data_IF_269219531582
#
_entry.id   IF_269219531582
#
_cell.length_a   1.000
_cell.length_b   1.000
_cell.length_c   1.000
_cell.angle_alpha   90.00
_cell.angle_beta   90.00
_cell.angle_gamma   90.00
#
_symmetry.space_group_name_H-M   'P 1'
#
loop_
_entity.id
_entity.type
_entity.pdbx_description
1 polymer ?
2 polymer ?
3 polymer ?
#
# COMPACT_ATOMS: atom_id res chain seq x y z
N UNK A 2 2.33 -23.47 -13.27
CA UNK A 2 1.68 -22.30 -13.86
C UNK A 2 2.45 -21.03 -13.50
N UNK A 3 2.72 -20.85 -12.22
CA UNK A 3 3.45 -19.71 -11.70
C UNK A 3 4.74 -20.18 -11.02
N UNK A 4 5.47 -19.24 -10.43
CA UNK A 4 6.71 -19.53 -9.74
C UNK A 4 6.43 -19.74 -8.25
N UNK A 5 7.48 -19.82 -7.46
CA UNK A 5 7.34 -20.02 -6.02
C UNK A 5 6.73 -18.79 -5.36
N UNK A 6 5.98 -19.04 -4.29
CA UNK A 6 5.34 -17.94 -3.57
C UNK A 6 6.39 -17.11 -2.84
N UNK A 7 6.20 -15.79 -2.75
CA UNK A 7 7.20 -14.94 -2.11
C UNK A 7 7.11 -14.92 -0.58
N UNK A 8 6.41 -15.91 -0.01
CA UNK A 8 6.28 -15.98 1.44
C UNK A 8 7.63 -16.02 2.13
N UNK A 9 8.67 -16.48 1.44
CA UNK A 9 10.01 -16.52 2.02
C UNK A 9 10.49 -15.13 2.41
N UNK A 10 10.02 -14.10 1.71
CA UNK A 10 10.36 -12.72 2.04
C UNK A 10 9.42 -12.10 3.07
N UNK A 11 8.29 -12.74 3.35
CA UNK A 11 7.37 -12.22 4.36
C UNK A 11 7.86 -12.53 5.76
N UNK A 12 8.21 -13.79 6.01
CA UNK A 12 8.72 -14.21 7.31
C UNK A 12 10.16 -13.75 7.55
N UNK A 13 10.81 -13.14 6.57
CA UNK A 13 12.17 -12.62 6.71
C UNK A 13 12.15 -11.17 6.23
N UNK A 14 11.83 -10.26 7.15
CA UNK A 14 11.74 -8.84 6.84
C UNK A 14 12.76 -8.07 7.68
N UNK A 15 13.23 -6.95 7.13
CA UNK A 15 14.23 -6.13 7.81
C UNK A 15 13.62 -5.14 8.78
N UNK A 16 12.37 -4.75 8.59
CA UNK A 16 11.72 -3.78 9.47
C UNK A 16 10.21 -3.99 9.38
N UNK A 17 9.63 -4.54 10.44
CA UNK A 17 8.20 -4.81 10.46
C UNK A 17 7.41 -3.53 10.73
N UNK A 18 6.09 -3.65 10.68
CA UNK A 18 5.19 -2.52 10.84
C UNK A 18 4.73 -2.41 12.29
N UNK A 19 3.92 -1.39 12.55
CA UNK A 19 3.39 -1.13 13.88
C UNK A 19 1.94 -1.60 13.96
N UNK A 20 1.30 -1.31 15.09
CA UNK A 20 -0.09 -1.74 15.28
C UNK A 20 -1.05 -0.76 14.62
N UNK A 21 -0.79 0.54 14.75
CA UNK A 21 -1.66 1.53 14.13
C UNK A 21 -1.54 1.50 12.60
N UNK A 22 -0.36 1.16 12.10
CA UNK A 22 -0.11 1.03 10.66
C UNK A 22 0.48 -0.36 10.42
N UNK A 23 -0.36 -1.27 9.93
CA UNK A 23 0.04 -2.65 9.70
C UNK A 23 -0.02 -2.98 8.21
N UNK A 24 0.91 -3.82 7.77
CA UNK A 24 0.99 -4.18 6.36
C UNK A 24 -0.17 -5.09 5.97
N UNK A 25 -0.57 -4.99 4.71
CA UNK A 25 -1.72 -5.74 4.18
C UNK A 25 -1.37 -6.35 2.83
N UNK A 26 -0.24 -7.03 2.76
CA UNK A 26 0.28 -7.49 1.48
C UNK A 26 -0.65 -8.54 0.87
N UNK A 27 -1.16 -8.26 -0.32
CA UNK A 27 -2.06 -9.18 -1.02
C UNK A 27 -1.22 -10.17 -1.83
N UNK A 28 -1.44 -11.46 -1.59
CA UNK A 28 -0.76 -12.53 -2.31
C UNK A 28 -1.79 -13.27 -3.15
N UNK A 29 -1.43 -13.55 -4.40
CA UNK A 29 -2.31 -14.26 -5.32
C UNK A 29 -1.47 -14.79 -6.47
N UNK A 30 -2.01 -15.84 -7.11
CA UNK A 30 -1.37 -16.48 -8.26
C UNK A 30 0.04 -16.96 -7.92
N UNK A 31 0.10 -17.87 -6.94
CA UNK A 31 1.36 -18.49 -6.54
C UNK A 31 1.08 -19.94 -6.20
N UNK A 32 2.08 -20.61 -5.61
CA UNK A 32 1.96 -22.00 -5.20
C UNK A 32 1.92 -22.07 -3.68
N UNK A 33 1.07 -22.93 -3.15
CA UNK A 33 0.93 -23.10 -1.70
C UNK A 33 1.75 -24.30 -1.27
N UNK A 34 3.06 -24.08 -1.16
CA UNK A 34 4.01 -25.13 -0.77
C UNK A 34 4.42 -24.87 0.67
N UNK A 35 3.69 -25.46 1.61
CA UNK A 35 3.95 -25.32 3.03
C UNK A 35 4.85 -26.43 3.58
N UNK A 36 5.49 -27.21 2.70
CA UNK A 36 6.38 -28.27 3.18
C UNK A 36 7.56 -27.70 3.92
N UNK A 37 8.09 -26.56 3.47
CA UNK A 37 9.18 -25.90 4.19
C UNK A 37 8.65 -25.17 5.42
N UNK A 38 7.44 -24.61 5.34
CA UNK A 38 6.88 -23.87 6.46
C UNK A 38 6.45 -24.79 7.60
N UNK A 39 6.28 -26.08 7.33
CA UNK A 39 5.85 -27.01 8.38
C UNK A 39 7.02 -27.39 9.28
N UNK A 40 8.17 -27.70 8.71
CA UNK A 40 9.34 -28.14 9.48
C UNK A 40 10.25 -26.95 9.77
N UNK A 41 9.68 -25.94 10.43
CA UNK A 41 10.43 -24.76 10.83
C UNK A 41 10.95 -24.94 12.26
N UNK A 42 11.47 -23.85 12.84
CA UNK A 42 11.97 -23.89 14.21
C UNK A 42 10.82 -24.08 15.18
N UNK A 43 11.10 -24.61 16.38
CA UNK A 43 10.02 -24.80 17.37
C UNK A 43 9.48 -23.49 17.91
N UNK A 44 8.65 -22.82 17.10
CA UNK A 44 8.05 -21.56 17.51
C UNK A 44 7.04 -21.78 18.62
N UNK A 45 6.42 -20.69 19.07
CA UNK A 45 5.45 -20.74 20.16
C UNK A 45 4.01 -20.69 19.67
N UNK A 46 3.78 -20.50 18.38
CA UNK A 46 2.42 -20.42 17.85
C UNK A 46 2.43 -20.91 16.41
N UNK A 47 1.72 -22.01 16.14
CA UNK A 47 1.58 -22.57 14.80
C UNK A 47 0.15 -23.01 14.57
N UNK A 48 -0.81 -22.19 14.99
CA UNK A 48 -2.22 -22.55 14.98
C UNK A 48 -2.90 -21.96 13.76
N UNK A 49 -3.70 -22.79 13.07
CA UNK A 49 -4.49 -22.36 11.92
C UNK A 49 -5.95 -22.74 12.21
N UNK A 50 -6.80 -21.73 12.34
CA UNK A 50 -8.20 -21.98 12.70
C UNK A 50 -9.05 -22.47 11.55
N UNK A 51 -8.66 -22.17 10.31
CA UNK A 51 -9.49 -22.52 9.16
C UNK A 51 -9.57 -24.01 8.88
N UNK A 52 -8.47 -24.60 8.44
CA UNK A 52 -8.39 -26.01 8.10
C UNK A 52 -7.04 -26.55 8.55
N UNK A 53 -6.83 -27.85 8.33
CA UNK A 53 -5.56 -28.46 8.66
C UNK A 53 -4.49 -28.01 7.67
N UNK A 54 -3.26 -27.75 8.13
CA UNK A 54 -2.20 -27.33 7.19
C UNK A 54 -1.80 -28.41 6.21
N UNK A 55 -2.11 -29.68 6.48
CA UNK A 55 -1.77 -30.75 5.55
C UNK A 55 -2.69 -30.72 4.33
N UNK A 56 -4.00 -30.58 4.55
CA UNK A 56 -4.98 -30.53 3.47
C UNK A 56 -5.08 -29.17 2.82
N UNK A 57 -4.32 -28.17 3.30
CA UNK A 57 -4.40 -26.83 2.72
C UNK A 57 -3.78 -26.78 1.33
N UNK A 58 -2.84 -27.68 1.04
CA UNK A 58 -2.18 -27.68 -0.26
C UNK A 58 -3.11 -28.10 -1.40
N UNK A 59 -4.26 -28.70 -1.09
CA UNK A 59 -5.22 -29.13 -2.08
C UNK A 59 -6.52 -28.33 -2.01
N UNK A 60 -6.43 -27.06 -1.66
CA UNK A 60 -7.60 -26.19 -1.54
C UNK A 60 -7.34 -24.92 -2.34
N UNK A 61 -8.23 -24.63 -3.29
CA UNK A 61 -8.10 -23.43 -4.11
C UNK A 61 -8.63 -22.21 -3.37
N UNK A 62 -8.06 -21.05 -3.69
CA UNK A 62 -8.49 -19.78 -3.13
C UNK A 62 -8.36 -18.69 -4.19
N UNK A 63 -9.16 -17.64 -4.02
CA UNK A 63 -9.15 -16.55 -4.99
C UNK A 63 -7.99 -15.60 -4.74
N UNK A 64 -7.96 -14.98 -3.56
CA UNK A 64 -6.86 -14.09 -3.17
C UNK A 64 -6.65 -14.25 -1.67
N UNK A 65 -5.38 -14.24 -1.25
CA UNK A 65 -5.04 -14.34 0.16
C UNK A 65 -4.32 -13.07 0.58
N UNK A 66 -4.25 -12.86 1.89
CA UNK A 66 -3.64 -11.68 2.47
C UNK A 66 -2.56 -12.08 3.46
N UNK A 67 -1.69 -11.12 3.78
CA UNK A 67 -0.64 -11.31 4.76
C UNK A 67 -0.47 -10.02 5.54
N UNK A 68 -0.66 -10.08 6.86
CA UNK A 68 -0.56 -8.93 7.74
C UNK A 68 0.48 -9.23 8.81
N UNK A 69 1.55 -8.46 8.83
CA UNK A 69 2.65 -8.63 9.78
C UNK A 69 2.72 -7.43 10.71
N UNK A 70 2.90 -7.69 12.01
CA UNK A 70 3.00 -6.65 13.00
C UNK A 70 3.80 -7.17 14.19
N UNK A 71 4.00 -6.30 15.18
CA UNK A 71 4.76 -6.64 16.38
C UNK A 71 3.95 -6.23 17.60
N UNK A 72 3.77 -7.15 18.54
CA UNK A 72 3.04 -6.91 19.77
C UNK A 72 3.85 -7.42 20.95
N UNK A 73 3.26 -7.34 22.14
CA UNK A 73 3.90 -7.84 23.34
C UNK A 73 3.52 -9.31 23.53
N UNK A 74 3.85 -9.87 24.69
CA UNK A 74 3.57 -11.26 24.97
C UNK A 74 2.13 -11.52 25.36
N UNK A 75 1.58 -10.70 26.26
CA UNK A 75 0.21 -10.88 26.73
C UNK A 75 -0.83 -10.49 25.69
N UNK A 76 -0.43 -9.95 24.55
CA UNK A 76 -1.35 -9.54 23.51
C UNK A 76 -1.53 -10.57 22.41
N UNK A 77 -0.76 -11.67 22.46
CA UNK A 77 -0.88 -12.69 21.41
C UNK A 77 -2.20 -13.42 21.52
N UNK A 78 -2.68 -13.65 22.74
CA UNK A 78 -3.94 -14.37 22.93
C UNK A 78 -5.14 -13.59 22.43
N UNK A 79 -5.03 -12.26 22.31
CA UNK A 79 -6.15 -11.43 21.91
C UNK A 79 -6.48 -11.53 20.43
N UNK A 80 -5.62 -12.16 19.62
CA UNK A 80 -5.86 -12.31 18.19
C UNK A 80 -6.81 -13.49 18.00
N UNK A 81 -8.10 -13.20 17.87
CA UNK A 81 -9.11 -14.24 17.72
C UNK A 81 -10.35 -13.61 17.10
N UNK A 82 -11.16 -14.39 16.37
CA UNK A 82 -12.37 -13.82 15.78
C UNK A 82 -13.43 -13.51 16.82
N UNK A 83 -13.23 -12.42 17.57
CA UNK A 83 -14.15 -12.02 18.61
C UNK A 83 -13.63 -12.29 20.00
N UNK A 84 -13.10 -11.25 20.65
CA UNK A 84 -12.51 -11.38 21.97
C UNK A 84 -12.23 -9.98 22.51
N UNK A 85 -12.30 -9.85 23.83
CA UNK A 85 -12.04 -8.58 24.49
C UNK A 85 -10.55 -8.39 24.72
N UNK A 86 -10.14 -7.14 24.85
CA UNK A 86 -8.74 -6.81 25.08
C UNK A 86 -8.44 -5.39 24.68
N UNK A 87 -7.25 -4.94 25.06
CA UNK A 87 -6.82 -3.59 24.76
C UNK A 87 -6.41 -3.42 23.31
N UNK A 88 -6.15 -4.51 22.58
CA UNK A 88 -5.75 -4.44 21.18
C UNK A 88 -6.78 -5.19 20.34
N UNK A 89 -7.47 -6.15 20.97
CA UNK A 89 -8.39 -7.00 20.22
C UNK A 89 -9.59 -6.22 19.70
N UNK A 90 -10.07 -5.23 20.47
CA UNK A 90 -11.25 -4.47 20.09
C UNK A 90 -10.98 -2.97 20.02
N UNK A 91 -9.71 -2.57 20.00
CA UNK A 91 -9.35 -1.16 19.92
C UNK A 91 -8.46 -0.82 18.74
N UNK A 92 -7.51 -1.69 18.40
CA UNK A 92 -6.57 -1.40 17.33
C UNK A 92 -6.51 -2.48 16.26
N UNK A 93 -6.66 -3.75 16.65
CA UNK A 93 -6.56 -4.87 15.71
C UNK A 93 -7.71 -5.82 15.98
N UNK A 94 -8.73 -5.80 15.11
CA UNK A 94 -9.90 -6.64 15.26
C UNK A 94 -10.12 -7.45 13.99
N UNK A 95 -10.66 -8.65 14.16
CA UNK A 95 -10.95 -9.55 13.05
C UNK A 95 -12.40 -10.01 13.13
N UNK A 96 -13.11 -10.03 11.99
CA UNK A 96 -14.50 -10.49 12.01
C UNK A 96 -14.61 -12.00 12.24
N UNK A 97 -15.84 -12.51 12.22
CA UNK A 97 -16.07 -13.94 12.44
C UNK A 97 -15.99 -14.74 11.14
N UNK A 98 -14.89 -14.57 10.41
CA UNK A 98 -14.70 -15.34 9.18
C UNK A 98 -13.24 -15.69 8.92
N UNK A 99 -12.33 -15.47 9.86
CA UNK A 99 -10.92 -15.72 9.63
C UNK A 99 -10.67 -17.22 9.54
N UNK A 100 -10.17 -17.67 8.39
CA UNK A 100 -9.89 -19.08 8.15
C UNK A 100 -8.42 -19.32 7.85
N UNK A 101 -7.54 -18.46 8.36
CA UNK A 101 -6.12 -18.55 8.12
C UNK A 101 -5.35 -19.07 9.31
N UNK A 102 -4.14 -18.56 9.48
CA UNK A 102 -3.25 -18.96 10.56
C UNK A 102 -2.85 -17.74 11.38
N UNK A 103 -2.35 -18.00 12.59
CA UNK A 103 -1.97 -16.95 13.53
C UNK A 103 -0.49 -17.15 13.87
N UNK A 104 0.27 -17.66 12.91
CA UNK A 104 1.69 -17.97 13.14
C UNK A 104 2.42 -16.73 13.63
N UNK A 105 3.20 -16.91 14.70
CA UNK A 105 3.96 -15.82 15.29
C UNK A 105 5.27 -16.38 15.85
N UNK A 106 6.21 -15.48 16.12
CA UNK A 106 7.49 -15.91 16.67
C UNK A 106 8.14 -14.75 17.42
N UNK A 107 8.96 -15.09 18.41
CA UNK A 107 9.69 -14.11 19.17
C UNK A 107 11.01 -13.79 18.49
N UNK A 108 11.41 -12.52 18.54
CA UNK A 108 12.64 -12.05 17.90
C UNK A 108 13.44 -11.20 18.88
N UNK A 109 13.44 -11.57 20.16
CA UNK A 109 14.20 -10.84 21.17
C UNK A 109 15.60 -11.42 21.34
N UNK A 110 16.32 -11.55 20.23
CA UNK A 110 17.68 -12.08 20.25
C UNK A 110 18.62 -11.13 19.53
N UNK A 111 18.11 -10.43 18.53
CA UNK A 111 18.91 -9.49 17.75
C UNK A 111 18.59 -8.03 18.07
N UNK A 112 17.54 -7.76 18.86
CA UNK A 112 17.15 -6.41 19.23
C UNK A 112 17.69 -6.01 20.60
N UNK A 113 18.86 -6.55 20.98
CA UNK A 113 19.44 -6.27 22.29
C UNK A 113 20.26 -4.98 22.24
N UNK A 114 19.53 -3.86 22.18
CA UNK A 114 20.12 -2.52 22.16
C UNK A 114 19.42 -1.69 23.22
N UNK A 115 20.15 -1.35 24.29
CA UNK A 115 19.57 -0.55 25.38
C UNK A 115 19.82 0.91 25.02
N UNK A 116 18.91 1.44 24.20
CA UNK A 116 18.98 2.84 23.78
C UNK A 116 17.62 3.51 23.68
N UNK A 117 16.54 2.83 24.03
CA UNK A 117 15.21 3.41 23.90
C UNK A 117 14.51 2.98 22.64
N UNK A 118 13.52 2.09 22.76
CA UNK A 118 12.78 1.57 21.61
C UNK A 118 11.55 2.44 21.33
N UNK A 119 11.81 3.70 20.99
CA UNK A 119 10.75 4.66 20.67
C UNK A 119 10.50 4.71 19.17
N UNK A 120 10.18 3.55 18.61
CA UNK A 120 9.90 3.45 17.18
C UNK A 120 8.56 2.76 16.94
N UNK A 121 8.14 1.91 17.87
CA UNK A 121 6.90 1.16 17.74
C UNK A 121 5.90 1.62 18.79
N UNK A 122 4.64 1.73 18.39
CA UNK A 122 3.57 2.12 19.30
C UNK A 122 2.26 1.51 18.80
N UNK A 123 1.26 1.49 19.69
CA UNK A 123 0.00 0.82 19.39
C UNK A 123 -1.22 1.71 19.54
N UNK A 124 -1.05 2.97 19.94
CA UNK A 124 -2.14 3.95 20.00
C UNK A 124 -3.28 3.44 20.90
N UNK A 125 -2.95 3.36 22.20
CA UNK A 125 -3.90 2.86 23.18
C UNK A 125 -5.20 3.66 23.15
N UNK A 126 -5.12 4.96 22.93
CA UNK A 126 -6.30 5.80 22.91
C UNK A 126 -6.98 5.77 21.55
N UNK A 127 -8.27 5.46 21.53
CA UNK A 127 -9.03 5.36 20.30
C UNK A 127 -10.51 5.46 20.64
N UNK A 128 -11.33 5.64 19.61
CA UNK A 128 -12.77 5.76 19.74
C UNK A 128 -13.48 4.88 18.72
N UNK A 129 -12.94 3.68 18.50
CA UNK A 129 -13.52 2.73 17.54
C UNK A 129 -14.52 1.82 18.24
N UNK A 130 -15.69 1.68 17.63
CA UNK A 130 -16.75 0.81 18.15
C UNK A 130 -17.17 -0.27 17.18
N UNK A 131 -17.26 0.05 15.89
CA UNK A 131 -17.63 -0.92 14.86
C UNK A 131 -16.59 -0.92 13.76
N UNK A 132 -16.86 -1.59 12.64
CA UNK A 132 -15.96 -1.65 11.50
C UNK A 132 -14.61 -2.23 11.92
N UNK A 133 -14.53 -3.56 12.16
CA UNK A 133 -13.32 -4.17 12.72
C UNK A 133 -12.02 -3.78 12.01
N UNK A 134 -12.11 -3.29 10.77
CA UNK A 134 -10.95 -2.82 10.03
C UNK A 134 -10.76 -1.31 10.14
N UNK A 135 -11.18 -0.71 11.26
CA UNK A 135 -11.06 0.73 11.47
C UNK A 135 -9.62 1.02 11.88
N UNK A 136 -8.79 1.33 10.89
CA UNK A 136 -7.40 1.64 11.12
C UNK A 136 -7.24 3.12 11.48
N UNK A 137 -6.00 3.55 11.69
CA UNK A 137 -5.72 4.95 12.01
C UNK A 137 -4.27 5.24 11.66
N UNK A 138 -4.05 6.26 10.84
CA UNK A 138 -2.71 6.62 10.42
C UNK A 138 -2.33 8.06 10.78
N UNK A 139 -3.29 8.93 11.08
CA UNK A 139 -2.99 10.31 11.38
C UNK A 139 -2.35 10.45 12.76
N UNK A 140 -2.07 11.68 13.14
CA UNK A 140 -1.44 12.01 14.42
C UNK A 140 -2.28 13.03 15.18
N UNK A 141 -3.59 12.77 15.25
CA UNK A 141 -4.51 13.65 15.95
C UNK A 141 -4.37 13.44 17.46
N UNK A 142 -5.24 14.10 18.23
CA UNK A 142 -5.22 14.01 19.68
C UNK A 142 -6.48 13.28 20.14
N UNK A 143 -6.39 12.61 21.28
CA UNK A 143 -7.49 11.85 21.84
C UNK A 143 -8.56 12.81 22.37
N UNK A 144 -9.71 12.84 21.70
CA UNK A 144 -10.81 13.69 22.11
C UNK A 144 -12.11 13.12 21.57
N UNK A 145 -13.22 13.55 22.17
CA UNK A 145 -14.55 13.11 21.75
C UNK A 145 -15.52 14.29 21.68
N UNK A 146 -15.01 15.48 21.37
CA UNK A 146 -15.84 16.67 21.30
C UNK A 146 -15.87 17.43 22.61
N UNK A 147 -16.92 18.24 22.76
CA UNK A 147 -17.14 19.05 23.96
C UNK A 147 -15.95 19.97 24.22
N UNK A 148 -15.71 20.88 23.28
CA UNK A 148 -14.65 21.88 23.36
C UNK A 148 -13.29 21.20 23.52
N UNK A 149 -12.78 20.56 22.47
CA UNK A 149 -11.51 19.82 22.59
C UNK A 149 -10.33 20.75 22.85
N UNK A 150 -9.22 20.14 23.23
CA UNK A 150 -8.01 20.89 23.52
C UNK A 150 -7.41 21.45 22.23
N UNK A 151 -6.59 22.50 22.38
CA UNK A 151 -5.91 23.12 21.25
C UNK A 151 -4.48 23.50 21.59
N UNK A 152 -3.85 22.78 22.51
CA UNK A 152 -2.51 23.10 22.94
C UNK A 152 -1.56 21.91 22.97
N UNK A 153 -0.43 22.07 23.64
CA UNK A 153 0.58 21.02 23.74
C UNK A 153 0.64 20.44 25.15
N UNK A 154 0.48 21.27 26.17
CA UNK A 154 0.51 20.78 27.55
C UNK A 154 -0.66 19.85 27.83
N UNK A 155 -1.89 20.36 27.68
CA UNK A 155 -3.07 19.53 27.84
C UNK A 155 -3.63 19.53 29.24
N UNK A 156 -3.31 18.49 30.01
CA UNK A 156 -3.78 18.21 31.37
C UNK A 156 -5.26 17.81 31.39
N UNK A 157 -5.94 17.84 30.24
CA UNK A 157 -7.30 17.33 30.15
C UNK A 157 -7.40 16.37 28.97
N UNK A 158 -6.55 16.57 27.98
CA UNK A 158 -6.39 15.67 26.85
C UNK A 158 -5.04 14.95 26.98
N UNK A 159 -4.71 14.15 25.96
CA UNK A 159 -3.47 13.41 25.97
C UNK A 159 -3.07 13.07 24.54
N UNK A 160 -1.77 12.89 24.33
CA UNK A 160 -1.23 12.52 23.02
C UNK A 160 -1.37 11.02 22.81
N UNK A 161 -2.22 10.58 21.87
CA UNK A 161 -2.53 9.15 21.73
C UNK A 161 -1.47 8.38 20.95
N UNK A 162 -0.24 8.43 21.44
CA UNK A 162 0.86 7.64 20.86
C UNK A 162 1.75 7.18 22.02
N UNK A 163 1.48 5.97 22.51
CA UNK A 163 2.23 5.37 23.61
C UNK A 163 3.18 4.33 23.04
N UNK A 164 4.47 4.64 23.03
CA UNK A 164 5.46 3.74 22.49
C UNK A 164 5.78 2.63 23.47
N UNK A 165 6.42 1.58 22.96
CA UNK A 165 6.81 0.45 23.78
C UNK A 165 8.12 0.76 24.52
N UNK A 166 8.44 -0.09 25.50
CA UNK A 166 9.64 0.03 26.31
C UNK A 166 10.39 -1.30 26.34
N UNK A 167 10.56 -1.90 25.15
CA UNK A 167 11.21 -3.20 25.06
C UNK A 167 12.68 -3.09 25.43
N UNK A 168 13.07 -3.77 26.51
CA UNK A 168 14.44 -3.79 26.97
C UNK A 168 14.91 -5.23 27.15
N UNK A 169 16.18 -5.51 26.87
CA UNK A 169 16.67 -6.90 26.99
C UNK A 169 16.65 -7.45 28.40
N UNK A 170 16.70 -6.60 29.42
CA UNK A 170 16.75 -7.06 30.80
C UNK A 170 15.35 -7.22 31.40
N UNK A 171 14.49 -7.96 30.70
CA UNK A 171 13.12 -8.22 31.13
C UNK A 171 12.89 -9.72 31.16
N UNK A 172 11.70 -10.10 31.63
CA UNK A 172 11.31 -11.49 31.72
C UNK A 172 10.23 -11.88 30.74
N UNK A 173 9.70 -13.09 30.93
CA UNK A 173 8.66 -13.59 30.04
C UNK A 173 7.35 -12.83 30.28
N UNK A 174 6.45 -12.92 29.30
CA UNK A 174 5.17 -12.27 29.35
C UNK A 174 5.14 -10.89 28.72
N UNK A 175 6.22 -10.13 28.85
CA UNK A 175 6.31 -8.78 28.29
C UNK A 175 7.42 -8.70 27.25
N UNK A 176 7.53 -9.74 26.42
CA UNK A 176 8.55 -9.81 25.38
C UNK A 176 7.95 -9.48 24.01
N UNK A 177 8.75 -8.97 23.08
CA UNK A 177 8.21 -8.67 21.74
C UNK A 177 7.97 -9.95 20.95
N UNK A 178 6.89 -9.93 20.18
CA UNK A 178 6.51 -11.05 19.32
C UNK A 178 6.05 -10.51 17.98
N UNK A 179 6.68 -10.99 16.90
CA UNK A 179 6.26 -10.65 15.54
C UNK A 179 5.19 -11.65 15.11
N UNK A 180 4.01 -11.14 14.80
CA UNK A 180 2.85 -11.95 14.43
C UNK A 180 2.50 -11.67 12.98
N UNK A 181 2.36 -12.73 12.19
CA UNK A 181 1.96 -12.65 10.80
C UNK A 181 0.73 -13.52 10.60
N UNK A 182 -0.36 -12.91 10.17
CA UNK A 182 -1.62 -13.61 9.95
C UNK A 182 -1.92 -13.62 8.46
N UNK A 183 -2.69 -14.62 8.04
CA UNK A 183 -3.05 -14.81 6.63
C UNK A 183 -4.57 -14.76 6.53
N UNK A 184 -5.09 -13.63 6.05
CA UNK A 184 -6.52 -13.46 5.90
C UNK A 184 -6.98 -14.09 4.58
N UNK A 185 -8.02 -14.92 4.65
CA UNK A 185 -8.56 -15.60 3.49
C UNK A 185 -9.97 -15.10 3.20
N UNK A 186 -10.31 -15.02 1.91
CA UNK A 186 -11.61 -14.56 1.49
C UNK A 186 -11.91 -15.11 0.10
N UNK A 187 -13.19 -15.37 -0.16
CA UNK A 187 -13.63 -15.93 -1.44
C UNK A 187 -14.82 -15.13 -1.93
N UNK A 188 -14.71 -14.57 -3.13
CA UNK A 188 -15.78 -13.81 -3.77
C UNK A 188 -16.12 -14.44 -5.11
N UNK A 189 -17.02 -13.79 -5.84
CA UNK A 189 -17.47 -14.27 -7.14
C UNK A 189 -16.38 -13.97 -8.19
N UNK A 190 -15.32 -14.76 -8.12
CA UNK A 190 -14.18 -14.62 -9.02
C UNK A 190 -13.47 -15.95 -9.12
N UNK A 191 -12.84 -16.26 -10.26
CA UNK A 191 -12.10 -17.53 -10.37
C UNK A 191 -10.94 -17.57 -9.40
N UNK A 192 -10.65 -18.78 -8.91
CA UNK A 192 -9.57 -18.96 -7.95
C UNK A 192 -8.22 -18.85 -8.63
N UNK A 193 -7.24 -18.37 -7.87
CA UNK A 193 -5.87 -18.21 -8.36
C UNK A 193 -4.88 -19.15 -7.68
N UNK A 194 -4.84 -19.14 -6.35
CA UNK A 194 -3.93 -20.00 -5.60
C UNK A 194 -4.64 -21.29 -5.23
N UNK A 195 -4.05 -22.41 -5.60
CA UNK A 195 -4.60 -23.74 -5.30
C UNK A 195 -3.60 -24.62 -4.57
N UNK A 196 -2.31 -24.53 -4.88
CA UNK A 196 -1.31 -25.35 -4.26
C UNK A 196 -0.95 -26.55 -5.12
N UNK A 197 0.28 -27.04 -4.98
CA UNK A 197 0.71 -28.21 -5.77
C UNK A 197 -0.08 -29.45 -5.39
N UNK A 198 -0.65 -30.10 -6.40
CA UNK A 198 -1.44 -31.31 -6.17
C UNK A 198 -0.58 -32.56 -6.32
N UNK B 1 16.57 9.36 -11.82
CA UNK B 1 17.63 8.39 -11.58
C UNK B 1 17.25 7.02 -12.12
N UNK B 2 16.19 6.96 -12.91
CA UNK B 2 15.69 5.72 -13.50
C UNK B 2 15.44 5.98 -14.98
N UNK B 3 16.17 5.27 -15.83
CA UNK B 3 16.00 5.36 -17.27
C UNK B 3 14.99 4.32 -17.73
N UNK B 4 14.07 4.74 -18.59
CA UNK B 4 13.01 3.87 -19.08
C UNK B 4 12.90 4.02 -20.60
N UNK B 5 13.13 2.92 -21.31
CA UNK B 5 13.01 2.88 -22.76
C UNK B 5 12.17 1.66 -23.14
N UNK B 6 11.30 1.84 -24.12
CA UNK B 6 10.42 0.77 -24.60
C UNK B 6 10.61 0.58 -26.10
N UNK B 7 9.79 -0.29 -26.68
CA UNK B 7 9.87 -0.57 -28.11
C UNK B 7 9.16 0.51 -28.93
N UNK B 8 7.88 0.72 -28.65
CA UNK B 8 7.13 1.72 -29.38
C UNK B 8 5.68 1.69 -28.96
N UNK B 9 4.88 2.51 -29.66
CA UNK B 9 3.46 2.62 -29.37
C UNK B 9 2.59 2.46 -30.60
N UNK B 10 2.99 1.57 -31.50
CA UNK B 10 2.22 1.35 -32.71
C UNK B 10 0.84 0.76 -32.41
N UNK B 11 -0.15 1.19 -33.18
CA UNK B 11 -1.50 0.72 -32.99
C UNK B 11 -1.65 -0.72 -33.48
N UNK B 12 -2.77 -1.35 -33.12
CA UNK B 12 -3.06 -2.72 -33.50
C UNK B 12 -4.57 -2.90 -33.53
N UNK B 13 -5.02 -3.86 -34.34
CA UNK B 13 -6.44 -4.14 -34.45
C UNK B 13 -6.94 -4.80 -33.17
N UNK B 14 -8.24 -4.68 -32.88
CA UNK B 14 -8.80 -5.35 -31.69
C UNK B 14 -8.58 -6.86 -31.75
N UNK B 15 -7.95 -7.39 -30.71
CA UNK B 15 -7.60 -8.79 -30.68
C UNK B 15 -6.17 -9.06 -31.09
N UNK B 16 -5.25 -8.26 -30.55
CA UNK B 16 -3.84 -8.39 -30.85
C UNK B 16 -3.01 -8.57 -29.59
N UNK B 17 -1.70 -8.66 -29.80
CA UNK B 17 -0.74 -8.88 -28.71
C UNK B 17 0.28 -7.75 -28.69
N UNK B 18 0.62 -7.30 -27.49
CA UNK B 18 1.60 -6.22 -27.30
C UNK B 18 2.47 -6.56 -26.11
N UNK B 19 3.77 -6.30 -26.24
CA UNK B 19 4.74 -6.55 -25.18
C UNK B 19 5.47 -5.25 -24.86
N UNK B 20 5.33 -4.77 -23.63
CA UNK B 20 5.97 -3.55 -23.17
C UNK B 20 7.10 -3.90 -22.21
N UNK B 21 8.27 -3.30 -22.42
CA UNK B 21 9.45 -3.55 -21.60
C UNK B 21 9.79 -2.31 -20.80
N UNK B 22 10.01 -2.49 -19.50
CA UNK B 22 10.32 -1.37 -18.61
C UNK B 22 11.67 -1.58 -17.91
N UNK B 23 12.69 -1.96 -18.68
CA UNK B 23 14.02 -2.12 -18.13
C UNK B 23 14.53 -0.81 -17.57
N UNK B 24 15.05 -0.85 -16.34
CA UNK B 24 15.52 0.34 -15.65
C UNK B 24 17.02 0.20 -15.36
N UNK B 25 17.56 1.17 -14.63
CA UNK B 25 18.97 1.18 -14.26
C UNK B 25 19.08 1.58 -12.79
N UNK B 26 20.30 1.83 -12.34
CA UNK B 26 20.53 2.20 -10.96
C UNK B 26 21.32 1.16 -10.20
N UNK B 27 21.14 1.10 -8.88
CA UNK B 27 21.85 0.14 -8.04
C UNK B 27 20.95 -0.60 -7.06
N UNK B 28 19.80 -0.05 -6.69
CA UNK B 28 18.89 -0.67 -5.71
C UNK B 28 17.65 -1.15 -6.47
N UNK B 29 17.72 -2.39 -6.97
CA UNK B 29 16.59 -2.97 -7.69
C UNK B 29 16.40 -4.45 -7.33
N UNK B 30 16.72 -4.84 -6.09
CA UNK B 30 16.66 -6.25 -5.73
C UNK B 30 15.22 -6.73 -5.57
N UNK B 31 14.49 -6.12 -4.62
CA UNK B 31 13.11 -6.52 -4.32
C UNK B 31 12.29 -5.25 -4.12
N UNK B 32 11.63 -4.83 -5.20
CA UNK B 32 10.77 -3.65 -5.17
C UNK B 32 9.56 -3.89 -6.04
N UNK B 33 8.36 -3.73 -5.48
CA UNK B 33 7.15 -3.93 -6.24
C UNK B 33 7.03 -2.90 -7.35
N UNK B 34 6.52 -3.33 -8.51
CA UNK B 34 6.39 -2.48 -9.68
C UNK B 34 4.92 -2.39 -10.07
N UNK B 35 4.46 -1.16 -10.34
CA UNK B 35 3.05 -0.90 -10.62
C UNK B 35 2.90 -0.37 -12.04
N UNK B 36 2.09 -1.05 -12.83
CA UNK B 36 1.71 -0.57 -14.17
C UNK B 36 0.45 0.29 -14.03
N UNK B 37 0.56 1.56 -14.44
CA UNK B 37 -0.54 2.51 -14.37
C UNK B 37 -0.79 3.04 -15.78
N UNK B 38 -2.01 3.51 -16.02
CA UNK B 38 -2.37 4.08 -17.30
C UNK B 38 -3.11 5.40 -17.10
N UNK B 39 -3.11 6.22 -18.15
CA UNK B 39 -3.79 7.50 -18.15
C UNK B 39 -4.42 7.69 -19.52
N UNK B 40 -5.75 7.78 -19.57
CA UNK B 40 -6.44 7.96 -20.83
C UNK B 40 -6.36 9.42 -21.28
N UNK B 41 -6.35 9.66 -22.59
CA UNK B 41 -6.34 11.04 -23.09
C UNK B 41 -7.61 11.77 -22.69
N UNK B 42 -7.44 12.90 -22.02
CA UNK B 42 -8.58 13.61 -21.47
C UNK B 42 -9.16 12.97 -20.22
N UNK B 43 -8.35 12.24 -19.47
CA UNK B 43 -8.81 11.56 -18.27
C UNK B 43 -7.63 11.38 -17.32
N UNK B 44 -7.94 11.26 -16.04
CA UNK B 44 -6.92 11.12 -15.02
C UNK B 44 -6.21 9.78 -15.07
N UNK B 45 -5.42 9.53 -14.03
CA UNK B 45 -4.65 8.31 -13.94
C UNK B 45 -5.56 7.12 -13.60
N UNK B 46 -5.10 5.93 -13.98
CA UNK B 46 -5.85 4.70 -13.72
C UNK B 46 -4.86 3.56 -13.55
N UNK B 47 -4.84 2.96 -12.36
CA UNK B 47 -3.95 1.85 -12.09
C UNK B 47 -4.36 0.61 -12.88
N UNK B 48 -3.38 -0.07 -13.46
CA UNK B 48 -3.65 -1.24 -14.28
C UNK B 48 -3.36 -2.50 -13.47
N UNK B 49 -2.12 -2.67 -13.04
CA UNK B 49 -1.72 -3.91 -12.38
C UNK B 49 -0.49 -3.65 -11.52
N UNK B 50 -0.02 -4.70 -10.86
CA UNK B 50 1.19 -4.59 -10.05
C UNK B 50 1.78 -5.98 -9.83
N UNK B 51 3.07 -5.99 -9.50
CA UNK B 51 3.82 -7.21 -9.24
C UNK B 51 4.74 -6.96 -8.04
N UNK B 52 5.00 -8.03 -7.29
CA UNK B 52 5.83 -7.92 -6.09
C UNK B 52 7.30 -7.72 -6.48
N UNK B 53 8.14 -7.59 -5.46
CA UNK B 53 9.56 -7.37 -5.71
C UNK B 53 10.29 -8.61 -6.18
N UNK B 54 9.98 -9.75 -5.57
CA UNK B 54 10.62 -11.01 -5.95
C UNK B 54 10.04 -11.61 -7.23
N UNK B 55 8.95 -11.05 -7.74
CA UNK B 55 8.32 -11.58 -8.93
C UNK B 55 7.31 -12.67 -8.70
N UNK B 56 6.99 -12.99 -7.45
CA UNK B 56 6.04 -14.03 -7.15
C UNK B 56 4.60 -13.56 -7.16
N UNK B 57 4.31 -12.55 -6.35
CA UNK B 57 2.95 -12.01 -6.26
C UNK B 57 2.72 -11.01 -7.39
N UNK B 58 1.62 -11.19 -8.10
CA UNK B 58 1.26 -10.31 -9.21
C UNK B 58 -0.24 -10.34 -9.39
N UNK B 59 -0.86 -9.17 -9.52
CA UNK B 59 -2.29 -9.10 -9.75
C UNK B 59 -2.62 -7.86 -10.56
N UNK B 60 -3.89 -7.75 -10.95
CA UNK B 60 -4.34 -6.69 -11.85
C UNK B 60 -5.58 -6.00 -11.30
N UNK B 61 -6.19 -5.14 -12.09
CA UNK B 61 -7.41 -4.43 -11.69
C UNK B 61 -8.62 -5.29 -12.03
N UNK B 62 -9.82 -4.71 -11.93
CA UNK B 62 -11.05 -5.43 -12.19
C UNK B 62 -11.44 -5.42 -13.67
N UNK B 63 -11.30 -4.26 -14.33
CA UNK B 63 -11.68 -4.15 -15.73
C UNK B 63 -10.64 -4.73 -16.68
N UNK B 64 -9.41 -4.91 -16.22
CA UNK B 64 -8.33 -5.42 -17.08
C UNK B 64 -7.89 -6.79 -16.59
N UNK B 65 -8.81 -7.53 -15.98
CA UNK B 65 -8.51 -8.86 -15.46
C UNK B 65 -8.88 -9.93 -16.49
N UNK B 66 -7.92 -10.79 -16.80
CA UNK B 66 -8.12 -11.90 -17.69
C UNK B 66 -7.44 -11.79 -19.03
N UNK B 67 -7.01 -10.58 -19.42
CA UNK B 67 -6.39 -10.36 -20.73
C UNK B 67 -5.04 -9.66 -20.62
N UNK B 68 -4.47 -9.54 -19.43
CA UNK B 68 -3.20 -8.85 -19.24
C UNK B 68 -2.35 -9.63 -18.24
N UNK B 69 -1.04 -9.68 -18.50
CA UNK B 69 -0.10 -10.33 -17.60
C UNK B 69 1.12 -9.44 -17.42
N UNK B 70 1.80 -9.62 -16.28
CA UNK B 70 2.96 -8.81 -15.93
C UNK B 70 3.98 -9.69 -15.23
N UNK B 71 5.24 -9.58 -15.65
CA UNK B 71 6.33 -10.38 -15.10
C UNK B 71 7.53 -9.48 -14.84
N UNK B 72 8.48 -10.00 -14.06
CA UNK B 72 9.65 -9.24 -13.64
C UNK B 72 10.89 -10.12 -13.70
N UNK B 73 11.96 -9.59 -14.27
CA UNK B 73 13.27 -10.24 -14.30
C UNK B 73 14.21 -9.51 -13.36
N UNK B 74 15.06 -10.28 -12.66
CA UNK B 74 15.87 -9.74 -11.57
C UNK B 74 17.34 -9.56 -11.96
N UNK B 75 17.99 -10.62 -12.45
CA UNK B 75 19.41 -10.54 -12.77
C UNK B 75 19.68 -9.49 -13.84
N UNK B 76 18.72 -9.27 -14.73
CA UNK B 76 18.74 -8.20 -15.73
C UNK B 76 17.45 -7.40 -15.61
N UNK B 77 17.16 -6.97 -14.38
CA UNK B 77 15.84 -6.53 -13.94
C UNK B 77 15.09 -5.76 -15.02
N UNK B 78 13.88 -6.22 -15.32
CA UNK B 78 13.06 -5.64 -16.37
C UNK B 78 11.61 -6.03 -16.12
N UNK B 79 10.70 -5.08 -16.33
CA UNK B 79 9.28 -5.28 -16.11
C UNK B 79 8.60 -5.50 -17.46
N UNK B 80 8.15 -6.73 -17.69
CA UNK B 80 7.47 -7.09 -18.93
C UNK B 80 5.96 -7.08 -18.73
N UNK B 81 5.25 -6.49 -19.69
CA UNK B 81 3.80 -6.42 -19.66
C UNK B 81 3.25 -6.95 -20.98
N UNK B 82 2.46 -8.02 -20.89
CA UNK B 82 1.83 -8.63 -22.07
C UNK B 82 0.35 -8.26 -22.08
N UNK B 83 -0.10 -7.66 -23.18
CA UNK B 83 -1.47 -7.20 -23.34
C UNK B 83 -2.07 -7.91 -24.53
N UNK B 84 -3.16 -8.66 -24.30
CA UNK B 84 -3.81 -9.44 -25.33
C UNK B 84 -5.27 -9.05 -25.45
N UNK B 85 -5.79 -9.11 -26.67
CA UNK B 85 -7.20 -8.80 -26.97
C UNK B 85 -7.57 -7.39 -26.48
N UNK B 86 -6.90 -6.41 -27.08
CA UNK B 86 -7.13 -5.02 -26.69
C UNK B 86 -8.51 -4.56 -27.11
N UNK B 87 -9.02 -3.55 -26.41
CA UNK B 87 -10.32 -2.95 -26.68
C UNK B 87 -10.15 -1.46 -26.97
N UNK B 88 -11.27 -0.80 -27.25
CA UNK B 88 -11.23 0.62 -27.56
C UNK B 88 -10.85 1.48 -26.36
N UNK B 89 -11.01 0.97 -25.15
CA UNK B 89 -10.69 1.73 -23.94
C UNK B 89 -9.22 1.63 -23.55
N UNK B 90 -8.44 0.77 -24.21
CA UNK B 90 -7.05 0.59 -23.86
C UNK B 90 -6.14 1.67 -24.44
N UNK B 91 -6.65 2.53 -25.32
CA UNK B 91 -5.86 3.63 -25.87
C UNK B 91 -5.54 4.62 -24.78
N UNK B 92 -4.30 4.65 -24.32
CA UNK B 92 -3.89 5.49 -23.21
C UNK B 92 -2.38 5.52 -23.16
N UNK B 93 -1.85 6.37 -22.28
CA UNK B 93 -0.42 6.45 -22.01
C UNK B 93 -0.13 5.62 -20.78
N UNK B 94 0.76 4.63 -20.93
CA UNK B 94 1.09 3.70 -19.87
C UNK B 94 2.43 4.06 -19.24
N UNK B 95 2.52 3.88 -17.92
CA UNK B 95 3.73 4.12 -17.16
C UNK B 95 3.97 2.94 -16.22
N UNK B 96 5.22 2.77 -15.83
CA UNK B 96 5.63 1.72 -14.89
C UNK B 96 6.41 2.38 -13.76
N UNK B 97 5.86 2.32 -12.55
CA UNK B 97 6.40 3.04 -11.40
C UNK B 97 6.95 2.07 -10.37
N UNK B 98 7.95 2.56 -9.62
CA UNK B 98 8.57 1.81 -8.55
C UNK B 98 7.84 2.13 -7.24
N UNK B 99 8.41 1.72 -6.11
CA UNK B 99 7.82 1.97 -4.80
C UNK B 99 8.93 2.13 -3.78
N UNK B 100 8.56 2.07 -2.51
CA UNK B 100 9.52 2.18 -1.41
C UNK B 100 10.21 0.84 -1.20
N UNK B 101 10.89 0.69 -0.07
CA UNK B 101 11.64 -0.53 0.21
C UNK B 101 10.71 -1.73 0.36
N UNK B 102 11.32 -2.90 0.56
CA UNK B 102 10.61 -4.16 0.44
C UNK B 102 9.61 -4.42 1.57
N UNK B 103 9.75 -3.73 2.71
CA UNK B 103 8.88 -4.05 3.84
C UNK B 103 7.43 -3.65 3.55
N UNK B 104 7.19 -2.36 3.29
CA UNK B 104 5.85 -1.88 3.01
C UNK B 104 5.58 -1.96 1.51
N UNK B 105 4.50 -2.64 1.13
CA UNK B 105 4.12 -2.81 -0.26
C UNK B 105 3.11 -1.77 -0.74
N UNK B 106 2.35 -1.17 0.16
CA UNK B 106 1.36 -0.16 -0.17
C UNK B 106 1.70 1.16 0.52
N UNK B 107 2.98 1.53 0.48
CA UNK B 107 3.46 2.74 1.15
C UNK B 107 4.75 3.17 0.48
N UNK B 108 4.74 4.34 -0.17
CA UNK B 108 5.93 4.85 -0.82
C UNK B 108 5.95 4.58 -2.32
N UNK B 109 6.36 5.58 -3.10
CA UNK B 109 6.43 5.44 -4.55
C UNK B 109 7.51 6.37 -5.07
N UNK B 110 8.50 5.79 -5.75
CA UNK B 110 9.63 6.55 -6.27
C UNK B 110 9.28 7.14 -7.64
N UNK B 111 10.29 7.63 -8.36
CA UNK B 111 10.07 8.19 -9.68
C UNK B 111 9.50 7.14 -10.62
N UNK B 112 8.62 7.57 -11.52
CA UNK B 112 7.91 6.65 -12.40
C UNK B 112 8.71 6.34 -13.67
N UNK B 113 9.00 7.36 -14.46
CA UNK B 113 9.71 7.16 -15.71
C UNK B 113 9.18 7.99 -16.87
N UNK B 114 8.96 7.35 -18.01
CA UNK B 114 8.53 8.04 -19.21
C UNK B 114 7.16 7.59 -19.70
N UNK B 115 6.95 6.28 -19.87
CA UNK B 115 5.70 5.76 -20.40
C UNK B 115 5.60 5.93 -21.90
N UNK B 116 4.60 5.27 -22.48
CA UNK B 116 4.38 5.31 -23.92
C UNK B 116 2.89 5.28 -24.22
N UNK B 117 2.52 5.87 -25.36
CA UNK B 117 1.13 5.97 -25.74
C UNK B 117 0.76 4.80 -26.67
N UNK B 118 -0.23 4.01 -26.26
CA UNK B 118 -0.73 2.89 -27.04
C UNK B 118 -2.13 3.23 -27.51
N UNK B 119 -2.36 3.11 -28.81
CA UNK B 119 -3.64 3.44 -29.43
C UNK B 119 -4.27 2.18 -30.02
N UNK B 120 -5.59 2.09 -29.93
CA UNK B 120 -6.35 0.96 -30.47
C UNK B 120 -7.43 1.53 -31.38
N UNK B 121 -7.24 1.39 -32.69
CA UNK B 121 -8.18 1.89 -33.69
C UNK B 121 -8.54 0.75 -34.64
N UNK B 122 -9.49 1.03 -35.53
CA UNK B 122 -9.95 0.06 -36.53
C UNK B 122 -10.24 0.83 -37.82
N UNK B 123 -9.24 0.87 -38.70
CA UNK B 123 -9.38 1.57 -39.98
C UNK B 123 -8.34 0.99 -40.94
N UNK B 124 -8.23 1.60 -42.11
CA UNK B 124 -7.27 1.16 -43.12
C UNK B 124 -5.93 1.86 -42.93
N UNK C 1 -12.13 1.01 -3.92
CA UNK C 1 -13.50 0.75 -4.32
C UNK C 1 -13.94 1.72 -5.41
N UNK C 2 -14.24 2.95 -5.02
CA UNK C 2 -14.70 3.99 -5.93
C UNK C 2 -13.60 5.03 -6.06
N UNK C 3 -13.47 5.60 -7.26
CA UNK C 3 -12.46 6.61 -7.52
C UNK C 3 -12.74 7.85 -6.67
N UNK C 4 -11.75 8.28 -5.92
CA UNK C 4 -11.90 9.44 -5.05
C UNK C 4 -12.09 10.70 -5.89
N UNK C 5 -13.21 11.38 -5.67
CA UNK C 5 -13.52 12.58 -6.45
C UNK C 5 -12.60 13.72 -6.05
N UNK C 6 -12.05 14.41 -7.06
CA UNK C 6 -11.16 15.54 -6.84
C UNK C 6 -11.81 16.82 -7.37
N UNK C 7 -11.75 17.92 -6.60
CA UNK C 7 -12.47 19.14 -7.00
C UNK C 7 -11.97 19.76 -8.30
N UNK C 8 -12.65 20.82 -8.74
CA UNK C 8 -12.32 21.47 -9.99
C UNK C 8 -10.95 22.13 -9.92
N UNK C 9 -10.32 22.36 -11.06
CA UNK C 9 -9.03 23.08 -11.07
C UNK C 9 -9.17 24.48 -10.47
N UNK C 10 -8.08 24.97 -9.89
CA UNK C 10 -8.07 26.25 -9.20
C UNK C 10 -6.95 27.13 -9.76
N UNK C 11 -7.12 28.43 -9.57
CA UNK C 11 -6.13 29.42 -9.96
C UNK C 11 -5.82 30.31 -8.77
N UNK C 12 -4.58 30.80 -8.72
CA UNK C 12 -4.13 31.60 -7.59
C UNK C 12 -3.07 32.59 -8.05
N UNK C 13 -3.11 33.78 -7.45
CA UNK C 13 -2.12 34.81 -7.75
C UNK C 13 -0.80 34.50 -7.04
N UNK C 14 0.33 34.93 -7.62
CA UNK C 14 1.62 34.66 -6.99
C UNK C 14 1.74 35.35 -5.63
N UNK C 15 2.57 34.78 -4.77
CA UNK C 15 2.78 35.32 -3.44
C UNK C 15 1.81 34.84 -2.39
N UNK C 16 0.96 33.87 -2.70
CA UNK C 16 -0.03 33.35 -1.77
C UNK C 16 0.20 31.86 -1.55
N UNK C 17 -0.61 31.28 -0.66
CA UNK C 17 -0.54 29.86 -0.33
C UNK C 17 -1.86 29.21 -0.71
N UNK C 18 -1.78 28.08 -1.42
CA UNK C 18 -2.96 27.40 -1.93
C UNK C 18 -3.17 26.12 -1.14
N UNK C 19 -4.42 25.66 -1.12
CA UNK C 19 -4.82 24.45 -0.40
C UNK C 19 -5.68 23.61 -1.32
N UNK C 20 -5.27 22.36 -1.53
CA UNK C 20 -5.99 21.41 -2.38
C UNK C 20 -6.61 20.36 -1.48
N UNK C 21 -7.89 20.08 -1.71
CA UNK C 21 -8.62 19.09 -0.92
C UNK C 21 -8.80 17.80 -1.72
N UNK C 22 -8.80 16.68 -1.00
CA UNK C 22 -9.00 15.37 -1.61
C UNK C 22 -9.96 14.60 -0.71
N UNK C 23 -11.18 14.40 -1.17
CA UNK C 23 -12.23 13.76 -0.39
C UNK C 23 -12.35 12.29 -0.77
N UNK C 24 -12.55 11.43 0.23
CA UNK C 24 -12.72 10.01 -0.02
C UNK C 24 -14.07 9.75 -0.68
N UNK C 25 -14.07 8.85 -1.67
CA UNK C 25 -15.29 8.56 -2.41
C UNK C 25 -16.28 7.77 -1.56
N UNK C 26 -15.88 6.58 -1.12
CA UNK C 26 -16.75 5.70 -0.35
C UNK C 26 -16.02 5.25 0.91
N UNK C 27 -16.82 4.87 1.92
CA UNK C 27 -16.24 4.44 3.18
C UNK C 27 -15.68 5.61 3.97
N UNK C 28 -14.71 5.31 4.82
CA UNK C 28 -14.06 6.29 5.66
C UNK C 28 -12.60 6.43 5.26
N UNK C 29 -11.96 7.50 5.78
CA UNK C 29 -10.55 7.74 5.51
C UNK C 29 -9.65 6.88 6.37
N UNK C 30 -10.21 6.00 7.20
CA UNK C 30 -9.43 5.14 8.08
C UNK C 30 -8.74 4.05 7.27
N UNK C 31 -7.71 4.43 6.52
CA UNK C 31 -6.97 3.50 5.67
C UNK C 31 -5.52 3.97 5.63
N UNK C 32 -4.77 3.47 4.65
CA UNK C 32 -3.37 3.85 4.50
C UNK C 32 -3.24 5.34 4.21
N UNK C 33 -2.00 5.82 4.28
CA UNK C 33 -1.73 7.24 4.02
C UNK C 33 -2.05 7.60 2.57
N UNK C 34 -2.44 8.85 2.37
CA UNK C 34 -2.76 9.38 1.05
C UNK C 34 -1.64 10.32 0.63
N UNK C 35 -1.12 10.11 -0.57
CA UNK C 35 -0.03 10.91 -1.10
C UNK C 35 -0.50 11.73 -2.30
N UNK C 36 0.39 12.57 -2.80
CA UNK C 36 0.11 13.44 -3.93
C UNK C 36 1.23 13.33 -4.95
N UNK C 37 0.95 13.82 -6.17
CA UNK C 37 1.92 13.81 -7.25
C UNK C 37 1.78 15.09 -8.06
N UNK C 38 2.90 15.54 -8.62
CA UNK C 38 2.95 16.75 -9.44
C UNK C 38 3.28 16.33 -10.87
N UNK C 39 2.31 16.49 -11.76
CA UNK C 39 2.46 16.12 -13.17
C UNK C 39 2.26 17.37 -14.02
N UNK C 40 3.34 17.83 -14.65
CA UNK C 40 3.24 18.96 -15.56
C UNK C 40 2.62 18.51 -16.88
N UNK C 41 1.88 19.41 -17.55
CA UNK C 41 1.28 19.04 -18.84
C UNK C 41 2.35 18.65 -19.84
N UNK C 42 2.31 17.38 -20.25
CA UNK C 42 3.30 16.84 -21.17
C UNK C 42 4.52 16.25 -20.49
N UNK C 43 4.59 16.27 -19.17
CA UNK C 43 5.72 15.74 -18.43
C UNK C 43 5.27 14.59 -17.55
N UNK C 44 6.24 13.91 -16.95
CA UNK C 44 5.96 12.77 -16.09
C UNK C 44 5.62 13.25 -14.66
N UNK C 45 4.73 12.54 -13.97
CA UNK C 45 4.38 12.94 -12.60
C UNK C 45 5.54 12.79 -11.65
N UNK C 46 5.64 13.71 -10.70
CA UNK C 46 6.66 13.70 -9.66
C UNK C 46 5.99 13.74 -8.29
N UNK C 47 6.50 12.91 -7.38
CA UNK C 47 5.92 12.83 -6.04
C UNK C 47 6.32 14.04 -5.21
N UNK C 48 5.44 14.41 -4.28
CA UNK C 48 5.67 15.57 -3.43
C UNK C 48 6.22 15.18 -2.05
N UNK C 49 6.09 13.93 -1.64
CA UNK C 49 6.61 13.45 -0.37
C UNK C 49 7.32 12.12 -0.62
N UNK C 50 8.50 11.95 -0.03
CA UNK C 50 9.33 10.80 -0.37
C UNK C 50 8.71 9.50 0.14
N UNK C 51 8.54 9.38 1.46
CA UNK C 51 7.94 8.15 2.00
C UNK C 51 6.60 8.39 2.70
N UNK C 52 6.55 9.15 3.79
CA UNK C 52 5.29 9.36 4.50
C UNK C 52 4.92 10.83 4.60
N UNK C 53 5.68 11.64 5.34
CA UNK C 53 5.39 13.07 5.44
C UNK C 53 6.63 13.94 5.57
N UNK C 54 7.83 13.39 5.55
CA UNK C 54 9.03 14.15 5.89
C UNK C 54 9.65 14.73 4.62
N UNK C 55 10.89 15.23 4.75
CA UNK C 55 11.61 15.93 3.69
C UNK C 55 11.67 15.11 2.40
N UNK C 56 10.99 15.56 1.34
CA UNK C 56 11.02 14.83 0.07
C UNK C 56 12.32 15.00 -0.68
N UNK C 57 12.35 14.55 -1.94
CA UNK C 57 13.56 14.46 -2.73
C UNK C 57 13.93 15.75 -3.45
N UNK C 58 13.56 16.90 -2.89
CA UNK C 58 13.89 18.17 -3.52
C UNK C 58 12.88 19.28 -3.34
N UNK C 59 11.79 19.01 -2.65
CA UNK C 59 10.83 20.06 -2.29
C UNK C 59 11.10 20.48 -0.84
N UNK C 60 11.83 21.57 -0.61
CA UNK C 60 12.22 21.93 0.77
C UNK C 60 11.04 22.18 1.71
N UNK C 61 10.20 23.15 1.38
CA UNK C 61 9.09 23.51 2.26
C UNK C 61 7.81 23.87 1.50
N UNK C 62 7.77 23.68 0.18
CA UNK C 62 6.62 24.12 -0.58
C UNK C 62 5.40 23.24 -0.31
N UNK C 63 5.54 21.94 -0.51
CA UNK C 63 4.44 21.00 -0.32
C UNK C 63 4.38 20.50 1.12
N UNK C 64 3.16 20.44 1.66
CA UNK C 64 2.92 19.82 2.96
C UNK C 64 1.59 19.11 2.93
N UNK C 65 1.46 18.06 3.72
CA UNK C 65 0.27 17.22 3.72
C UNK C 65 -0.34 17.11 5.10
N UNK C 66 -1.66 17.01 5.14
CA UNK C 66 -2.37 16.84 6.40
C UNK C 66 -3.65 16.04 6.15
N UNK C 67 -4.21 15.52 7.24
CA UNK C 67 -5.44 14.73 7.18
C UNK C 67 -6.43 15.33 8.19
N UNK C 68 -7.67 15.53 7.76
CA UNK C 68 -8.71 16.11 8.60
C UNK C 68 -9.82 15.08 8.78
N UNK C 69 -10.04 14.66 10.02
CA UNK C 69 -11.10 13.69 10.32
C UNK C 69 -12.46 14.35 10.40
N UNK C 70 -12.52 15.63 10.78
CA UNK C 70 -13.81 16.33 10.82
C UNK C 70 -14.43 16.41 9.44
N UNK C 71 -13.63 16.74 8.42
CA UNK C 71 -14.07 16.71 7.04
C UNK C 71 -13.74 15.39 6.35
N UNK C 72 -12.90 14.56 6.97
CA UNK C 72 -12.53 13.25 6.43
C UNK C 72 -11.92 13.38 5.04
N UNK C 73 -10.83 14.14 4.96
CA UNK C 73 -10.22 14.42 3.68
C UNK C 73 -8.75 14.79 3.86
N UNK C 74 -7.99 14.62 2.79
CA UNK C 74 -6.59 15.03 2.76
C UNK C 74 -6.48 16.47 2.28
N UNK C 75 -5.48 17.17 2.81
CA UNK C 75 -5.25 18.58 2.50
C UNK C 75 -3.79 18.76 2.13
N UNK C 76 -3.55 19.26 0.92
CA UNK C 76 -2.20 19.55 0.42
C UNK C 76 -2.03 21.07 0.42
N UNK C 77 -1.11 21.56 1.26
CA UNK C 77 -0.83 22.98 1.37
C UNK C 77 0.44 23.30 0.60
N UNK C 78 0.35 24.27 -0.32
CA UNK C 78 1.46 24.66 -1.18
C UNK C 78 1.74 26.14 -0.91
N UNK C 79 2.87 26.43 -0.27
CA UNK C 79 3.29 27.78 0.01
C UNK C 79 4.39 28.20 -0.96
N UNK C 80 4.49 29.50 -1.20
CA UNK C 80 5.47 30.03 -2.12
C UNK C 80 5.17 29.67 -3.56
N UNK C 81 4.10 30.25 -4.10
CA UNK C 81 3.68 29.94 -5.46
C UNK C 81 4.73 30.42 -6.45
N UNK C 82 5.16 29.50 -7.32
CA UNK C 82 6.17 29.78 -8.34
C UNK C 82 5.60 29.45 -9.71
N UNK C 83 6.40 29.75 -10.75
CA UNK C 83 5.96 29.50 -12.11
C UNK C 83 5.91 28.01 -12.43
N UNK C 84 6.67 27.20 -11.70
CA UNK C 84 6.71 25.76 -11.91
C UNK C 84 5.61 25.02 -11.14
N UNK C 85 4.66 25.75 -10.56
CA UNK C 85 3.58 25.13 -9.80
C UNK C 85 2.28 25.00 -10.58
N UNK C 86 2.14 25.73 -11.69
CA UNK C 86 0.95 25.63 -12.54
C UNK C 86 1.01 24.30 -13.29
N UNK C 87 0.29 23.30 -12.79
CA UNK C 87 0.33 21.96 -13.35
C UNK C 87 -0.80 21.14 -12.76
N UNK C 88 -0.90 19.88 -13.18
CA UNK C 88 -1.93 18.98 -12.72
C UNK C 88 -1.46 18.19 -11.50
N UNK C 89 -2.39 17.93 -10.59
CA UNK C 89 -2.10 17.18 -9.38
C UNK C 89 -3.17 16.11 -9.16
N UNK C 90 -2.73 14.96 -8.65
CA UNK C 90 -3.63 13.83 -8.39
C UNK C 90 -3.28 13.26 -7.01
N UNK C 91 -4.31 13.04 -6.19
CA UNK C 91 -4.12 12.38 -4.90
C UNK C 91 -4.37 10.89 -5.07
N UNK C 92 -3.38 10.09 -4.68
CA UNK C 92 -3.41 8.64 -4.86
C UNK C 92 -3.29 7.94 -3.51
N UNK C 93 -4.04 6.86 -3.36
CA UNK C 93 -4.03 6.09 -2.13
C UNK C 93 -4.29 4.62 -2.47
N UNK C 94 -4.50 3.80 -1.44
CA UNK C 94 -4.79 2.39 -1.61
C UNK C 94 -6.05 2.04 -0.85
N UNK C 95 -6.73 0.99 -1.30
CA UNK C 95 -7.97 0.52 -0.69
C UNK C 95 -7.69 -0.69 0.19
N UNK C 96 -8.76 -1.30 0.69
CA UNK C 96 -8.66 -2.51 1.50
C UNK C 96 -8.42 -3.76 0.67
N UNK C 97 -8.16 -3.62 -0.64
CA UNK C 97 -7.90 -4.76 -1.52
C UNK C 97 -6.59 -4.58 -2.28
N UNK C 98 -5.69 -3.73 -1.78
CA UNK C 98 -4.38 -3.48 -2.39
C UNK C 98 -4.50 -2.99 -3.83
N UNK C 99 -5.54 -2.21 -4.12
CA UNK C 99 -5.70 -1.56 -5.41
C UNK C 99 -5.29 -0.09 -5.29
N UNK C 100 -4.61 0.40 -6.31
CA UNK C 100 -4.13 1.78 -6.32
C UNK C 100 -5.25 2.66 -6.88
N UNK C 101 -5.80 3.52 -6.03
CA UNK C 101 -6.90 4.41 -6.41
C UNK C 101 -6.35 5.81 -6.58
N UNK C 102 -6.78 6.48 -7.64
CA UNK C 102 -6.36 7.84 -7.96
C UNK C 102 -7.53 8.80 -7.84
N UNK C 103 -7.25 10.08 -8.11
CA UNK C 103 -8.25 11.12 -8.06
C UNK C 103 -8.59 11.66 -9.45
N UNK C 104 -9.56 12.58 -9.46
CA UNK C 104 -9.99 13.19 -10.70
C UNK C 104 -9.03 14.19 -11.27
N UNK C 105 -8.10 14.69 -10.46
CA UNK C 105 -7.12 15.65 -10.95
C UNK C 105 -7.56 17.08 -10.70
N UNK C 106 -6.57 17.94 -10.46
CA UNK C 106 -6.83 19.36 -10.27
C UNK C 106 -5.68 20.15 -10.87
N UNK C 107 -6.00 21.14 -11.70
CA UNK C 107 -5.00 21.97 -12.35
C UNK C 107 -4.82 23.25 -11.54
N UNK C 108 -3.62 23.44 -11.00
CA UNK C 108 -3.28 24.65 -10.28
C UNK C 108 -2.66 25.64 -11.26
N UNK C 109 -3.28 26.81 -11.40
CA UNK C 109 -2.87 27.83 -12.35
C UNK C 109 -2.30 29.03 -11.61
N UNK C 110 -1.26 29.63 -12.19
CA UNK C 110 -0.62 30.82 -11.65
C UNK C 110 -0.95 31.99 -12.57
N UNK C 111 -1.37 33.11 -11.97
CA UNK C 111 -1.76 34.28 -12.74
C UNK C 111 -0.53 35.12 -13.06
N UNK C 112 -0.39 35.49 -14.34
CA UNK C 112 0.74 36.30 -14.77
C UNK C 112 0.28 37.69 -15.21
#
# INVERSE_FOLDING_TARGET
NITNLCPFDEVFNATRFASVYAWNRKRISNCVADYSVLYNLAPFFTFKCYGVSPTKLNDLCFTNVYADSFVIRGDEVRQIAPGQTGNIADYNYKLPDDFTGCVIAWNSNKLDSKVSGNYNYLYRLFRKSNLKPFERDISTEIYQAGNKPCNGVAGFNCYFPLRSYSFRPTYGVGHQPYRVVVLSFELLHAPATVCGPK
EVQLVESGGGLVQPGGSLRLSCAASGFTFSSYAMNWVRQAPGKGLEWVSTISGSGGSTYYADSVKGRFTISRDNSKNTLYLQMNSLRAEDTAVYYCAKDSSSWYNYYGMDVWGQGTTVTVSSASTKGPSVFPLAPSSKSTSGGTAALGCLVKDYFPEPVTVSWNSGALTSGVHTFPAVLQSSGLYSLSSVVTVPSSSLGTQTYICNVNHKPSNTKVDKKVEPKSCDKT
DIVMTQPHPVSESPGKTVTISCTRSSGSIASNYVQWYQQRPGSAPTTVIYEDNQRPSGVPDRFSGSIDSSSNSASLTISGLKTEDEADYYCQSYDSSNHVVFGGGTKVTVLRTVAAPSVFIFPPSDEQLKSGTASVVCLLNNFYPREAKVQWKVDNALQSGNSQESVTEQDSKDSTYSLSSTLTLSKADYEKHKVYACEVTHQGLSSPVTKSFNRGEC
#
